data_IF_011926866922
#
_entry.id   IF_011926866922
#
_cell.length_a   1.000
_cell.length_b   1.000
_cell.length_c   1.000
_cell.angle_alpha   90.00
_cell.angle_beta   90.00
_cell.angle_gamma   90.00
#
_symmetry.space_group_name_H-M   'P 1'
#
loop_
_entity.id
_entity.type
_entity.pdbx_description
1 polymer ?
#
# COMPACT_ATOMS: atom_id res chain seq x y z
N UNK A 1 -28.70 -1.38 38.01
CA UNK A 1 -28.47 -0.49 36.67
C UNK A 1 -26.79 -1.18 36.40
N UNK A 2 -26.98 -2.37 35.17
CA UNK A 2 -26.06 -3.07 34.63
C UNK A 2 -25.58 -2.79 33.37
N UNK A 3 -24.58 -2.47 33.28
CA UNK A 3 -24.08 -1.94 32.16
C UNK A 3 -22.52 -1.50 32.60
N UNK A 4 -21.69 -2.59 32.26
CA UNK A 4 -20.25 -2.44 32.10
C UNK A 4 -19.29 -4.06 31.83
N UNK A 5 -19.81 -4.87 31.37
CA UNK A 5 -18.56 -6.23 31.20
C UNK A 5 -18.55 -5.95 29.35
N UNK A 6 -19.29 -5.56 28.29
CA UNK A 6 -19.27 -5.82 27.47
C UNK A 6 -18.22 -5.31 26.24
N UNK A 7 -17.73 -3.83 26.91
CA UNK A 7 -16.81 -3.13 26.27
C UNK A 7 -15.64 -3.09 26.02
N UNK A 8 -15.04 -4.21 27.00
CA UNK A 8 -13.79 -4.81 27.65
C UNK A 8 -13.20 -6.18 26.03
N UNK A 9 -14.27 -6.41 26.21
CA UNK A 9 -14.25 -8.01 25.34
C UNK A 9 -14.35 -7.86 23.85
N UNK A 10 -14.96 -7.06 23.79
CA UNK A 10 -14.69 -6.00 22.08
C UNK A 10 -13.40 -5.98 22.01
N UNK A 11 -12.63 -4.92 22.66
CA UNK A 11 -11.67 -4.06 22.61
C UNK A 11 -10.63 -5.32 22.60
N UNK A 12 -10.60 -6.10 23.10
CA UNK A 12 -9.67 -6.89 23.68
C UNK A 12 -9.25 -8.13 21.81
N UNK A 13 -10.83 -8.51 21.71
CA UNK A 13 -10.76 -9.45 19.93
C UNK A 13 -10.40 -8.27 19.43
N UNK A 14 -10.72 -7.36 19.47
CA UNK A 14 -10.64 -5.80 18.14
C UNK A 14 -8.60 -6.11 17.91
N UNK A 15 -7.97 -5.75 19.00
CA UNK A 15 -6.90 -5.76 19.45
C UNK A 15 -5.41 -7.21 19.02
N UNK A 16 -6.56 -8.31 19.25
CA UNK A 16 -6.13 -9.56 18.95
C UNK A 16 -6.60 -9.63 17.42
N UNK A 17 -7.62 -8.96 16.84
CA UNK A 17 -7.61 -9.08 15.22
C UNK A 17 -6.47 -8.13 14.30
N UNK A 18 -6.29 -6.73 14.96
CA UNK A 18 -4.95 -6.12 14.84
C UNK A 18 -4.10 -6.47 14.55
N UNK A 19 -3.62 -7.36 15.57
CA UNK A 19 -1.86 -8.31 15.77
C UNK A 19 -2.63 -9.22 15.09
N UNK A 20 -3.54 -10.22 14.80
CA UNK A 20 -3.25 -11.14 14.19
C UNK A 20 -3.38 -11.00 12.60
N UNK A 21 -4.04 -9.90 12.10
CA UNK A 21 -4.58 -9.81 10.73
C UNK A 21 -2.99 -9.13 9.83
N UNK A 22 -2.48 -8.45 10.76
CA UNK A 22 -0.85 -7.47 10.21
C UNK A 22 -0.23 -8.43 10.22
N UNK A 23 -0.07 -9.78 11.60
CA UNK A 23 0.54 -10.91 11.41
C UNK A 23 0.73 -11.65 10.22
N UNK A 24 -0.72 -11.79 9.79
CA UNK A 24 -1.06 -13.22 8.85
C UNK A 24 -0.22 -12.45 7.58
N UNK A 25 -0.93 -10.91 7.68
CA UNK A 25 -0.38 -10.40 6.11
C UNK A 25 1.11 -10.25 5.78
N UNK A 26 1.74 -10.38 7.37
CA UNK A 26 3.34 -9.87 7.02
C UNK A 26 4.44 -11.37 7.06
N UNK A 27 3.50 -12.41 7.71
CA UNK A 27 4.11 -13.71 7.57
C UNK A 27 4.23 -14.83 6.49
N UNK A 28 3.43 -14.03 5.28
CA UNK A 28 3.45 -15.00 4.29
C UNK A 28 4.71 -14.17 3.15
N UNK A 29 5.23 -13.34 3.88
CA UNK A 29 6.51 -13.03 3.07
C UNK A 29 7.67 -13.61 2.54
N UNK A 30 8.15 -14.27 1.10
CA UNK A 30 9.18 -14.96 1.04
C UNK A 30 10.49 -13.97 1.28
N UNK A 31 10.14 -13.09 0.65
CA UNK A 31 11.40 -11.97 0.98
C UNK A 31 11.08 -10.64 0.90
N UNK A 32 11.50 -9.93 1.92
CA UNK A 32 11.10 -8.45 2.41
C UNK A 32 12.79 -7.23 1.97
N UNK A 33 12.00 -6.42 1.12
CA UNK A 33 13.42 -5.42 0.97
C UNK A 33 13.08 -3.86 0.53
N UNK A 34 13.78 -3.50 1.75
CA UNK A 34 13.53 -1.89 1.58
C UNK A 34 14.30 -1.01 0.66
N UNK A 35 13.44 0.15 0.34
CA UNK A 35 13.54 0.87 -0.49
C UNK A 35 13.22 2.55 -0.49
N UNK A 36 14.31 3.08 0.51
CA UNK A 36 14.44 4.58 1.19
C UNK A 36 12.82 4.20 2.01
N UNK A 37 11.62 5.19 1.53
CA UNK A 37 10.79 5.05 2.53
C UNK A 37 9.29 3.97 1.68
N UNK A 38 9.90 3.36 1.07
CA UNK A 38 8.98 1.80 0.78
C UNK A 38 9.39 0.38 1.04
N UNK A 39 8.71 -0.30 1.63
CA UNK A 39 9.23 -1.85 1.58
C UNK A 39 8.40 -2.54 0.87
N UNK A 40 9.32 -3.82 -0.18
CA UNK A 40 8.31 -4.83 -0.69
C UNK A 40 8.50 -6.04 -0.46
N UNK A 41 7.91 -6.27 0.07
CA UNK A 41 7.20 -7.72 0.67
C UNK A 41 6.89 -9.22 -0.87
N UNK A 42 7.66 -9.61 -1.13
CA UNK A 42 7.35 -10.29 -1.99
C UNK A 42 6.68 -12.15 -1.51
N UNK A 43 5.48 -12.31 -2.22
CA UNK A 43 4.73 -12.74 -1.82
C UNK A 43 3.58 -13.68 -3.04
N UNK A 44 2.65 -14.49 -2.63
CA UNK A 44 2.16 -15.39 -3.81
C UNK A 44 0.58 -14.59 -3.90
N UNK A 45 0.47 -14.14 -4.71
CA UNK A 45 -1.33 -13.45 -5.04
C UNK A 45 -1.82 -14.65 -5.05
N UNK A 46 -3.24 -14.67 -3.95
CA UNK A 46 -4.44 -15.16 -3.12
C UNK A 46 -5.58 -14.81 -3.57
N UNK A 47 -6.84 -15.13 -4.19
CA UNK A 47 -8.30 -14.94 -4.63
C UNK A 47 -7.84 -15.04 -6.46
N UNK A 48 -8.83 -14.04 -7.08
CA UNK A 48 -9.48 -13.72 -8.21
C UNK A 48 -8.13 -13.66 -9.13
N UNK A 49 -8.26 -14.05 -10.19
CA UNK A 49 -7.10 -13.33 -10.86
C UNK A 49 -7.35 -11.64 -11.27
N UNK A 50 -5.82 -10.96 -11.70
CA UNK A 50 -6.09 -9.26 -11.80
C UNK A 50 -6.16 -9.31 -12.95
N UNK A 51 -6.96 -9.04 -13.75
CA UNK A 51 -6.14 -8.54 -15.64
C UNK A 51 -5.71 -7.25 -15.38
N UNK A 52 -4.31 -6.96 -15.37
CA UNK A 52 -4.07 -6.01 -15.44
C UNK A 52 -4.46 -4.97 -17.06
N UNK A 53 -4.15 -2.87 -16.65
CA UNK A 53 -4.17 -2.50 -18.59
C UNK A 53 -3.65 -3.05 -19.31
N UNK A 54 -2.08 -3.37 -18.79
CA UNK A 54 -1.18 -3.73 -20.37
C UNK A 54 -1.44 -5.21 -20.74
N UNK A 55 -2.52 -6.10 -20.27
CA UNK A 55 -3.41 -7.33 -20.37
C UNK A 55 -2.09 -8.56 -19.60
N UNK A 56 -1.65 -8.03 -18.92
CA UNK A 56 -0.84 -8.89 -17.99
C UNK A 56 -2.08 -9.62 -17.06
N UNK A 57 -1.96 -11.23 -16.53
CA UNK A 57 -2.94 -11.94 -16.15
C UNK A 57 -2.08 -11.97 -15.23
N UNK A 58 -2.43 -11.73 -13.58
CA UNK A 58 -1.95 -12.35 -12.74
C UNK A 58 -3.17 -13.10 -11.69
N UNK A 59 -2.59 -14.80 -11.85
CA UNK A 59 -3.42 -15.73 -11.16
C UNK A 59 -3.20 -16.03 -9.77
N UNK A 60 -3.76 -17.01 -9.40
CA UNK A 60 -3.70 -17.17 -8.12
C UNK A 60 -2.61 -18.22 -7.85
N UNK A 61 -1.46 -17.72 -7.24
CA UNK A 61 0.14 -18.70 -6.83
C UNK A 61 0.93 -17.67 -7.47
N UNK A 62 0.42 -16.39 -8.17
CA UNK A 62 1.90 -15.86 -8.89
C UNK A 62 2.91 -15.00 -7.99
N UNK A 63 4.12 -15.02 -8.37
CA UNK A 63 4.63 -14.08 -7.02
C UNK A 63 4.12 -12.74 -7.59
N UNK A 64 3.86 -11.82 -6.02
CA UNK A 64 3.85 -10.42 -6.38
C UNK A 64 4.62 -9.79 -5.43
N UNK A 65 4.89 -8.64 -5.38
CA UNK A 65 5.74 -7.64 -4.96
C UNK A 65 4.75 -6.37 -4.02
N UNK A 66 4.42 -6.49 -3.04
CA UNK A 66 2.99 -6.32 -2.12
C UNK A 66 4.60 -4.49 -0.98
N UNK A 67 3.35 -3.37 -2.07
CA UNK A 67 4.20 -2.09 -1.58
C UNK A 67 3.45 -1.77 -1.08
N UNK A 68 4.20 -0.70 0.84
CA UNK A 68 4.05 -0.75 1.53
C UNK A 68 4.96 0.88 1.98
N UNK A 69 4.16 1.84 2.22
CA UNK A 69 4.67 2.97 2.77
C UNK A 69 5.31 3.16 4.12
N UNK A 70 6.63 3.37 4.56
CA UNK A 70 6.69 3.63 5.96
C UNK A 70 6.45 4.99 6.67
N UNK A 71 5.28 5.00 7.45
CA UNK A 71 4.28 5.44 7.85
C UNK A 71 4.97 6.23 9.17
N UNK A 72 6.50 5.75 9.32
CA UNK A 72 6.89 6.38 10.94
C UNK A 72 7.75 7.34 10.30
N UNK A 73 8.33 7.37 9.13
CA UNK A 73 8.71 7.96 8.04
C UNK A 73 8.37 9.15 7.73
N UNK A 74 6.76 8.99 7.06
CA UNK A 74 5.93 10.04 6.93
C UNK A 74 5.44 11.19 8.31
N UNK A 75 5.00 10.36 9.11
CA UNK A 75 4.51 10.96 10.52
C UNK A 75 5.69 11.79 11.08
N UNK A 76 6.93 11.38 10.95
CA UNK A 76 8.24 12.08 11.16
C UNK A 76 8.56 13.57 10.41
N UNK A 77 8.52 13.45 9.16
CA UNK A 77 8.22 14.75 8.21
C UNK A 77 7.12 15.61 7.96
N UNK A 78 6.04 15.03 9.03
CA UNK A 78 5.01 15.99 8.77
C UNK A 78 5.09 16.65 10.33
N UNK A 79 5.87 16.12 10.98
CA UNK A 79 6.36 16.80 12.57
C UNK A 79 7.18 18.00 12.24
N UNK A 80 8.01 17.51 11.73
CA UNK A 80 9.33 18.23 11.36
C UNK A 80 8.94 19.62 10.88
N UNK A 81 7.95 19.37 9.24
CA UNK A 81 8.04 20.53 8.51
C UNK A 81 6.24 20.70 8.00
N UNK A 82 5.62 20.41 8.58
CA UNK A 82 4.57 20.90 8.48
C UNK A 82 4.00 19.61 7.61
N UNK A 83 2.14 19.47 7.31
CA UNK A 83 1.67 18.55 6.25
C UNK A 83 1.40 18.45 5.20
N UNK A 84 1.66 20.38 4.36
CA UNK A 84 1.90 20.17 3.01
C UNK A 84 3.57 20.25 2.79
N UNK A 85 4.39 20.73 3.22
CA UNK A 85 6.03 20.31 3.07
C UNK A 85 5.98 19.07 2.90
N UNK A 86 5.84 18.54 3.96
CA UNK A 86 5.85 16.56 3.96
C UNK A 86 5.49 15.85 3.02
N UNK A 87 4.20 16.25 2.61
CA UNK A 87 3.40 16.04 1.22
C UNK A 87 4.89 15.89 0.27
N UNK A 88 4.88 16.89 -0.23
CA UNK A 88 5.91 17.25 -1.45
C UNK A 88 7.04 16.56 -1.22
N UNK A 89 7.78 16.46 0.04
CA UNK A 89 9.36 15.49 0.15
C UNK A 89 8.37 13.79 -0.06
N UNK A 90 7.44 14.01 0.69
CA UNK A 90 6.94 12.02 0.83
C UNK A 90 6.89 11.92 -1.05
N UNK A 91 6.24 12.51 -1.41
CA UNK A 91 6.04 12.35 -3.57
C UNK A 91 7.59 12.12 -3.60
N UNK A 92 8.38 13.04 -3.68
CA UNK A 92 9.62 12.67 -4.27
C UNK A 92 10.59 11.26 -3.53
N UNK A 93 10.48 11.40 -2.40
CA UNK A 93 10.65 10.49 -1.91
C UNK A 93 10.31 9.21 -2.33
N UNK A 94 9.13 8.91 -2.45
CA UNK A 94 8.35 7.70 -2.91
C UNK A 94 8.89 7.49 -4.79
N UNK A 95 8.60 8.56 -5.25
CA UNK A 95 9.48 8.60 -6.64
C UNK A 95 11.09 7.61 -6.83
N UNK A 96 11.94 8.40 -5.61
CA UNK A 96 13.03 7.68 -5.66
C UNK A 96 12.94 6.00 -5.21
N UNK A 97 12.28 6.18 -4.26
CA UNK A 97 11.84 4.37 -4.18
C UNK A 97 11.30 3.58 -4.99
N UNK A 98 10.09 4.25 -5.87
CA UNK A 98 9.79 3.45 -7.20
C UNK A 98 10.82 3.36 -8.16
N UNK A 99 11.90 4.00 -8.10
CA UNK A 99 12.99 4.13 -9.38
C UNK A 99 13.73 2.88 -8.94
N UNK A 100 14.15 2.71 -7.33
CA UNK A 100 15.19 1.82 -7.19
C UNK A 100 14.40 0.15 -6.90
N UNK A 101 13.21 0.62 -6.81
CA UNK A 101 12.50 -0.90 -7.19
C UNK A 101 12.18 -1.28 -8.47
N UNK A 102 12.18 -0.11 -9.57
CA UNK A 102 12.03 -0.93 -10.54
C UNK A 102 13.55 -1.62 -10.81
N UNK A 103 14.88 -0.45 -10.94
CA UNK A 103 16.01 -1.66 -10.41
C UNK A 103 15.84 -3.04 -10.59
N UNK A 104 15.60 -3.23 -8.72
CA UNK A 104 15.39 -4.47 -8.30
C UNK A 104 14.64 -5.42 -8.75
N UNK A 105 12.96 -4.86 -9.63
CA UNK A 105 12.90 -5.87 -10.67
C UNK A 105 13.28 -6.20 -11.33
N UNK A 106 14.53 -5.65 -12.23
CA UNK A 106 15.36 -6.14 -13.18
C UNK A 106 16.61 -6.90 -13.48
N UNK A 107 17.26 -6.36 -11.75
CA UNK A 107 18.53 -7.02 -11.56
C UNK A 107 18.07 -7.80 -10.50
N UNK A 108 18.13 -7.44 -9.66
CA UNK A 108 17.82 -8.60 -8.29
C UNK A 108 17.27 -10.12 -8.72
N UNK A 109 17.74 -11.27 -8.14
CA UNK A 109 17.35 -12.30 -8.11
C UNK A 109 16.34 -12.66 -8.02
N UNK A 110 16.17 -12.47 -6.37
CA UNK A 110 14.56 -12.54 -5.62
C UNK A 110 13.31 -11.92 -6.46
N UNK A 111 13.64 -10.77 -7.11
CA UNK A 111 12.03 -9.97 -7.59
C UNK A 111 12.02 -10.79 -9.50
N UNK A 112 12.95 -11.97 -9.71
CA UNK A 112 13.25 -11.94 -11.50
C UNK A 112 11.47 -13.01 -11.60
N UNK A 113 10.71 -13.61 -10.46
CA UNK A 113 9.42 -14.56 -10.69
C UNK A 113 8.24 -13.13 -10.93
N UNK A 114 9.11 -12.21 -9.84
CA UNK A 114 7.59 -11.03 -9.32
C UNK A 114 7.10 -10.68 -10.83
N UNK A 115 5.51 -10.58 -10.63
CA UNK A 115 4.63 -10.21 -11.77
C UNK A 115 4.29 -8.77 -11.85
N UNK A 116 4.06 -8.42 -10.46
CA UNK A 116 3.78 -7.29 -10.56
C UNK A 116 4.42 -6.78 -9.08
N UNK A 117 4.16 -4.83 -8.97
CA UNK A 117 4.11 -4.61 -7.72
C UNK A 117 2.69 -4.41 -7.22
N UNK A 118 1.95 -4.10 -6.27
CA UNK A 118 0.55 -4.06 -5.52
C UNK A 118 0.35 -3.55 -4.34
N UNK A 119 0.16 -2.55 -4.01
CA UNK A 119 -0.39 -2.07 -2.77
C UNK A 119 -2.14 -1.59 -2.83
N UNK A 120 -1.94 -2.11 -1.64
CA UNK A 120 -3.12 -1.09 -1.21
C UNK A 120 -3.77 0.19 -0.46
N UNK A 121 -4.50 1.30 -1.04
CA UNK A 121 -4.57 2.49 -0.39
C UNK A 121 -5.46 3.22 -0.39
N UNK A 122 -6.35 3.55 1.04
CA UNK A 122 -7.04 4.65 1.11
C UNK A 122 -6.80 5.98 0.51
N UNK A 123 -5.66 6.39 0.67
CA UNK A 123 -4.91 7.80 0.00
C UNK A 123 -4.36 8.16 -1.83
N UNK A 124 -5.40 7.00 -2.48
CA UNK A 124 -5.04 7.07 -3.71
C UNK A 124 -5.06 8.64 -4.50
N UNK A 125 -5.70 9.42 -3.89
CA UNK A 125 -5.63 10.63 -4.50
C UNK A 125 -4.57 11.66 -4.97
N UNK A 126 -3.72 11.58 -3.64
CA UNK A 126 -2.57 11.97 -3.64
C UNK A 126 -1.37 11.60 -3.53
N UNK A 127 -1.26 10.41 -3.12
CA UNK A 127 0.15 10.02 -3.07
C UNK A 127 0.82 9.22 -4.41
N UNK A 128 -0.20 8.80 -4.75
CA UNK A 128 -0.30 8.17 -6.40
C UNK A 128 0.19 9.04 -7.64
N UNK A 129 -0.43 10.12 -7.38
CA UNK A 129 -0.35 11.06 -8.52
C UNK A 129 1.21 11.13 -9.24
N UNK A 130 1.22 11.00 -10.06
CA UNK A 130 2.41 10.72 -11.37
C UNK A 130 3.36 9.80 -10.94
N UNK A 131 3.18 8.97 -10.23
CA UNK A 131 3.93 7.63 -10.01
C UNK A 131 3.24 6.21 -11.75
N UNK A 132 2.27 6.70 -11.55
CA UNK A 132 1.68 5.87 -13.23
C UNK A 132 0.99 4.47 -12.42
N UNK A 133 0.48 4.26 -11.74
CA UNK A 133 -0.31 2.79 -10.89
C UNK A 133 -1.71 2.91 -11.73
N UNK A 134 -1.88 1.82 -12.19
CA UNK A 134 -3.25 1.33 -12.71
C UNK A 134 -4.28 1.40 -11.32
N UNK A 135 -5.22 1.91 -10.98
CA UNK A 135 -6.19 1.60 -9.53
C UNK A 135 -7.37 0.96 -10.52
N UNK A 136 -7.25 -0.18 -9.42
CA UNK A 136 -8.78 -1.22 -9.67
C UNK A 136 -8.94 -1.01 -7.90
N UNK A 137 -10.66 -0.96 -8.61
CA UNK A 137 -11.37 -1.26 -7.12
C UNK A 137 -11.33 -2.59 -6.65
N UNK A 138 -10.97 -2.40 -5.51
CA UNK A 138 -11.20 -3.97 -4.89
C UNK A 138 -12.65 -4.60 -4.92
N UNK A 139 -13.17 -5.00 -5.50
CA UNK A 139 -14.49 -6.59 -6.15
C UNK A 139 -14.76 -6.51 -4.15
N UNK A 140 -16.04 -6.22 -4.37
CA UNK A 140 -16.98 -6.08 -3.24
C UNK A 140 -17.46 -7.45 -2.90
N UNK A 141 -17.03 -7.47 -1.48
CA UNK A 141 -16.87 -8.40 -0.38
C UNK A 141 -16.70 -8.23 0.89
N UNK A 142 -16.57 -9.10 1.33
CA UNK A 142 -16.12 -9.40 3.14
C UNK A 142 -15.06 -8.69 3.01
N UNK A 143 -13.66 -8.98 2.01
CA UNK A 143 -12.29 -8.52 2.01
C UNK A 143 -12.47 -7.20 2.00
N UNK A 144 -13.18 -6.40 1.07
CA UNK A 144 -13.72 -5.25 0.89
C UNK A 144 -13.57 -4.89 2.57
N UNK A 145 -15.16 -5.02 2.91
CA UNK A 145 -15.61 -4.19 3.89
C UNK A 145 -14.41 -4.40 5.25
N UNK A 146 -13.49 -5.42 5.52
CA UNK A 146 -13.24 -5.26 6.29
C UNK A 146 -11.56 -4.60 6.11
N UNK A 147 -10.78 -4.64 4.97
CA UNK A 147 -10.17 -3.62 4.90
C UNK A 147 -10.36 -2.31 4.83
N UNK A 148 -11.37 -1.84 3.86
CA UNK A 148 -11.93 -0.56 4.70
C UNK A 148 -12.32 0.13 5.68
N UNK A 149 -12.48 -1.12 7.05
CA UNK A 149 -12.72 -0.92 8.46
C UNK A 149 -11.57 -0.46 9.21
N UNK A 150 -10.53 -1.47 8.65
CA UNK A 150 -9.18 -1.79 9.09
C UNK A 150 -8.26 -0.04 8.57
N UNK A 151 -8.67 -0.16 7.63
CA UNK A 151 -7.95 1.53 6.89
C UNK A 151 -8.40 2.34 7.49
N UNK A 152 -9.70 2.65 7.56
CA UNK A 152 -9.98 3.69 8.38
C UNK A 152 -10.01 4.23 9.96
N UNK A 153 -9.96 2.70 10.65
CA UNK A 153 -8.95 2.97 11.94
C UNK A 153 -7.31 3.34 11.90
N UNK A 154 -7.19 2.37 11.11
CA UNK A 154 -5.43 2.84 10.97
C UNK A 154 -5.30 4.80 10.76
N UNK A 155 -6.43 5.15 10.12
CA UNK A 155 -6.42 6.44 10.09
C UNK A 155 -6.59 7.33 10.60
N UNK A 156 -7.39 6.91 12.15
CA UNK A 156 -7.87 7.73 13.05
C UNK A 156 -7.16 7.40 13.99
N UNK A 157 -6.06 6.26 14.27
CA UNK A 157 -5.17 6.55 15.32
C UNK A 157 -4.08 7.05 14.99
N UNK A 158 -3.64 7.30 13.56
CA UNK A 158 -2.56 8.02 12.95
C UNK A 158 -2.34 9.34 13.50
N UNK A 159 -3.59 10.09 13.64
CA UNK A 159 -3.54 11.79 13.46
C UNK A 159 -4.87 11.92 14.15
N UNK A 160 -5.26 13.42 14.59
CA UNK A 160 -6.08 13.83 15.11
C UNK A 160 -6.57 14.31 14.59
N UNK A 161 -5.97 15.26 13.07
CA UNK A 161 -6.75 15.72 11.85
C UNK A 161 -6.74 13.97 10.60
N UNK A 162 -6.84 13.18 11.05
CA UNK A 162 -7.46 12.22 10.17
C UNK A 162 -8.88 11.65 10.64
N UNK A 163 -9.38 11.87 12.01
CA UNK A 163 -10.75 11.96 12.31
C UNK A 163 -11.45 12.84 11.70
N UNK A 164 -10.61 14.15 11.43
CA UNK A 164 -11.36 15.33 10.74
C UNK A 164 -11.62 15.09 8.96
N UNK A 165 -11.00 14.35 8.41
CA UNK A 165 -10.79 13.41 7.56
C UNK A 165 -11.26 12.51 6.80
N UNK A 166 -11.59 11.57 7.98
CA UNK A 166 -12.90 10.73 7.37
C UNK A 166 -13.59 11.10 7.54
N UNK A 167 -14.23 11.96 8.56
CA UNK A 167 -15.54 12.76 8.87
C UNK A 167 -16.09 13.68 7.79
N UNK A 168 -15.11 14.33 7.20
CA UNK A 168 -15.33 15.22 5.85
C UNK A 168 -15.42 14.93 4.52
N UNK A 169 -15.74 13.44 4.35
CA UNK A 169 -14.85 12.71 3.38
C UNK A 169 -15.06 10.73 3.04
N UNK A 170 -15.88 10.45 3.75
CA UNK A 170 -16.35 9.33 3.93
C UNK A 170 -16.10 8.66 2.79
N UNK A 171 -17.02 9.44 1.86
CA UNK A 171 -17.65 8.71 0.42
C UNK A 171 -16.12 8.66 -0.86
N UNK A 172 -15.38 9.23 -0.37
CA UNK A 172 -14.20 9.50 -1.07
C UNK A 172 -12.57 8.52 -0.32
N UNK A 173 -13.24 7.46 0.82
CA UNK A 173 -12.30 6.43 1.29
C UNK A 173 -12.45 5.47 0.67
N UNK A 174 -12.31 4.53 -0.71
CA UNK A 174 -12.51 3.53 -1.30
C UNK A 174 -11.13 3.13 -1.53
N UNK A 175 -10.93 1.88 -0.48
CA UNK A 175 -9.86 1.10 -1.13
C UNK A 175 -9.72 0.49 -2.57
N UNK A 176 -8.58 1.42 -2.94
CA UNK A 176 -8.21 1.43 -4.04
C UNK A 176 -6.72 0.22 -4.12
N UNK A 177 -7.24 -0.71 -5.05
CA UNK A 177 -5.60 -1.52 -5.07
C UNK A 177 -4.65 -0.71 -6.33
N UNK A 178 -3.41 -0.23 -6.19
CA UNK A 178 -2.60 0.16 -6.80
C UNK A 178 -1.91 -0.97 -7.39
N UNK A 179 -1.20 -1.17 -9.05
CA UNK A 179 -0.65 -1.98 -9.26
C UNK A 179 0.42 -1.12 -10.47
N UNK A 180 1.46 -2.00 -10.54
CA UNK A 180 2.40 -1.55 -11.53
C UNK A 180 2.78 -2.97 -11.94
N UNK A 181 2.48 -3.42 -12.96
CA UNK A 181 2.93 -5.08 -13.69
C UNK A 181 4.62 -4.25 -13.95
N UNK A 182 5.31 -5.68 -14.02
CA UNK A 182 6.80 -5.39 -14.62
C UNK A 182 7.10 -4.62 -15.64
N UNK A 183 6.11 -4.98 -16.99
CA UNK A 183 6.35 -4.23 -17.88
C UNK A 183 6.05 -2.50 -18.01
N UNK A 184 5.29 -2.19 -17.45
CA UNK A 184 4.52 -0.72 -16.47
C UNK A 184 5.69 -0.21 -15.68
N UNK A 185 6.13 -1.17 -14.53
CA UNK A 185 7.32 -0.52 -13.92
C UNK A 185 8.48 0.09 -14.59
N UNK A 186 9.02 -0.84 -15.46
CA UNK A 186 10.03 -0.72 -16.65
C UNK A 186 10.05 0.46 -17.14
N UNK A 187 8.65 0.20 -18.08
CA UNK A 187 8.54 1.73 -19.06
C UNK A 187 8.42 3.01 -18.19
N UNK A 188 7.80 2.94 -17.59
CA UNK A 188 7.71 4.29 -16.32
C UNK A 188 8.97 4.80 -15.64
N UNK A 189 9.99 4.08 -15.35
CA UNK A 189 11.05 4.54 -14.30
C UNK A 189 12.39 4.04 -14.77
N UNK A 190 12.80 3.13 -15.79
CA UNK A 190 13.97 2.62 -16.63
C UNK A 190 13.86 3.47 -17.94
N UNK A 191 12.78 3.08 -18.64
CA UNK A 191 13.01 3.73 -20.29
C UNK A 191 12.96 5.14 -19.97
N UNK A 192 12.50 6.19 -19.21
CA UNK A 192 12.64 7.77 -19.14
C UNK A 192 14.54 8.27 -18.60
N UNK A 193 14.77 7.15 -18.14
CA UNK A 193 16.05 7.43 -17.58
C UNK A 193 17.32 7.56 -19.09
N UNK A 194 16.96 6.94 -19.70
CA UNK A 194 17.87 7.05 -20.78
C UNK A 194 17.65 7.94 -22.56
N UNK A 195 17.44 9.44 -21.57
CA UNK A 195 17.81 10.23 -22.91
C UNK A 195 18.61 11.35 -22.16
N UNK A 196 19.61 11.75 -23.00
CA UNK A 196 20.78 12.30 -22.44
C UNK A 196 21.78 11.93 -22.07
N UNK A 197 22.95 11.76 -22.55
CA UNK A 197 24.26 11.31 -22.02
C UNK A 197 25.08 10.24 -22.65
#
# INVERSE_FOLDING_TARGET
MMVGFGKSMMQSVWMVWERGFGWVLRFRSLHTTHFGICTVMIKRHRGSSILCQDSTLIHDGDMIGELHLNNDTILALIKAEGPDRAALKTARLARRSMMQISEAFEDQPEFREVKALVGITLLHRGLTHGLGFEQQALKYGVFRQMTTAYLRLLLTAMHPEGQRRVARKTEALIPMMLIHTRGSLKNRFLSGGRKIG
#
